data_IF_380259728328
#
_entry.id   IF_380259728328
#
_cell.length_a   1.000
_cell.length_b   1.000
_cell.length_c   1.000
_cell.angle_alpha   90.00
_cell.angle_beta   90.00
_cell.angle_gamma   90.00
#
_symmetry.space_group_name_H-M   'P 1'
#
loop_
_entity.id
_entity.type
_entity.pdbx_description
1 polymer ?
#
# COMPACT_ATOMS: atom_id res chain seq x y z
N UNK A 1 1.64 33.72 -21.63
CA UNK A 1 0.82 32.73 -20.54
C UNK A 1 2.06 31.62 -20.23
N UNK A 2 2.54 31.57 -18.89
CA UNK A 2 3.03 31.32 -17.81
C UNK A 2 2.32 29.73 -18.20
N UNK A 3 2.97 28.91 -18.34
CA UNK A 3 2.55 27.60 -17.75
C UNK A 3 3.25 27.14 -16.83
N UNK A 4 2.46 27.39 -15.55
CA UNK A 4 3.04 26.98 -14.08
C UNK A 4 3.62 25.64 -14.24
N UNK A 5 4.24 25.11 -13.52
CA UNK A 5 4.72 23.42 -13.77
C UNK A 5 3.63 22.74 -12.82
N UNK A 6 2.71 21.90 -13.86
CA UNK A 6 1.99 21.29 -12.54
C UNK A 6 2.16 19.88 -12.02
N UNK A 7 3.30 20.81 -11.14
CA UNK A 7 3.85 19.68 -9.97
C UNK A 7 3.19 18.41 -9.07
N UNK A 8 2.42 18.16 -10.08
CA UNK A 8 1.60 16.40 -9.67
C UNK A 8 2.64 15.84 -10.22
N UNK A 9 3.09 14.45 -10.15
CA UNK A 9 2.86 13.32 -10.38
C UNK A 9 3.30 12.28 -9.39
N UNK A 10 2.76 11.64 -7.89
CA UNK A 10 3.25 10.44 -7.84
C UNK A 10 3.53 9.44 -8.60
N UNK A 11 5.42 9.97 -9.04
CA UNK A 11 5.88 8.97 -10.46
C UNK A 11 6.18 7.05 -9.54
N UNK A 12 5.89 6.78 -8.72
CA UNK A 12 6.32 5.78 -8.17
C UNK A 12 4.50 4.63 -7.21
N UNK A 13 5.08 3.98 -7.87
CA UNK A 13 3.82 2.97 -6.53
C UNK A 13 4.32 1.52 -6.30
N UNK A 14 4.52 0.93 -5.19
CA UNK A 14 4.66 -0.62 -4.49
C UNK A 14 3.70 -0.95 -4.12
N UNK A 15 3.46 -1.84 -5.06
CA UNK A 15 2.11 -3.07 -5.07
C UNK A 15 3.02 -3.93 -3.87
N UNK A 16 2.20 -4.31 -3.34
CA UNK A 16 2.47 -5.34 -2.14
C UNK A 16 1.69 -7.06 -2.42
N UNK A 17 2.56 -7.95 -3.12
CA UNK A 17 1.93 -8.81 -2.61
C UNK A 17 2.26 -9.74 -1.64
N UNK A 18 0.87 -10.50 -0.54
CA UNK A 18 1.19 -11.50 0.38
C UNK A 18 1.69 -12.83 -0.14
N UNK A 19 2.82 -13.07 0.65
CA UNK A 19 2.83 -14.40 0.87
C UNK A 19 2.64 -15.14 1.73
N UNK A 20 2.36 -16.80 2.11
CA UNK A 20 2.15 -16.79 3.19
C UNK A 20 2.52 -16.96 4.63
N UNK A 21 3.92 -16.81 4.35
CA UNK A 21 4.09 -16.10 5.75
C UNK A 21 3.60 -15.03 6.70
N UNK A 22 2.77 -13.89 5.42
CA UNK A 22 1.77 -12.83 5.88
C UNK A 22 0.44 -13.72 6.49
N UNK A 23 0.09 -14.61 5.47
CA UNK A 23 -1.31 -15.22 5.86
C UNK A 23 -1.52 -16.09 6.85
N UNK A 24 -0.12 -16.58 7.43
CA UNK A 24 -0.01 -17.47 8.76
C UNK A 24 0.07 -16.25 9.77
N UNK A 25 0.70 -15.29 9.78
CA UNK A 25 0.95 -14.38 10.44
C UNK A 25 -0.78 -13.72 11.15
N UNK A 26 -1.18 -13.27 9.78
CA UNK A 26 -2.79 -12.27 10.33
C UNK A 26 -3.81 -13.26 10.87
N UNK A 27 -3.91 -14.55 9.86
CA UNK A 27 -4.98 -15.73 10.28
C UNK A 27 -4.34 -15.75 12.35
N UNK A 28 -3.24 -16.14 12.36
CA UNK A 28 -2.85 -16.09 13.92
C UNK A 28 -3.25 -14.90 14.47
N UNK A 29 -2.87 -14.26 14.24
CA UNK A 29 -3.30 -12.58 14.65
C UNK A 29 -4.43 -12.28 15.14
N UNK A 30 -5.85 -12.29 14.45
CA UNK A 30 -6.72 -12.30 14.52
C UNK A 30 -7.52 -12.64 15.81
N UNK A 31 -7.63 -11.51 16.57
CA UNK A 31 -8.01 -12.00 17.96
C UNK A 31 -9.76 -12.35 18.42
N UNK A 32 -10.61 -12.50 17.17
CA UNK A 32 -11.85 -13.01 17.20
C UNK A 32 -11.96 -14.72 16.50
N UNK A 33 -12.02 -15.65 17.43
CA UNK A 33 -11.90 -17.49 17.35
C UNK A 33 -13.37 -17.03 16.51
N UNK A 34 -13.73 -17.43 15.54
CA UNK A 34 -14.17 -17.86 14.07
C UNK A 34 -14.37 -16.73 13.59
N UNK A 35 -13.49 -16.02 13.60
CA UNK A 35 -13.74 -15.19 11.88
C UNK A 35 -13.17 -15.93 10.94
N UNK A 36 -12.99 -15.38 9.80
CA UNK A 36 -13.00 -16.09 8.37
C UNK A 36 -11.79 -16.36 8.22
N UNK A 37 -10.95 -17.36 7.79
CA UNK A 37 -9.56 -17.80 7.83
C UNK A 37 -9.77 -17.04 5.93
N UNK A 38 -8.48 -16.32 6.23
CA UNK A 38 -7.63 -15.56 5.12
C UNK A 38 -6.98 -16.53 4.10
N UNK A 39 -7.72 -17.01 2.99
CA UNK A 39 -6.61 -17.92 1.58
C UNK A 39 -5.79 -17.09 1.43
N UNK A 40 -4.49 -17.40 1.20
CA UNK A 40 -3.34 -16.75 0.14
C UNK A 40 -3.92 -16.48 -1.30
N UNK A 41 -4.51 -17.45 -1.82
CA UNK A 41 -5.23 -17.02 -2.90
C UNK A 41 -6.07 -15.95 -3.06
N UNK A 42 -6.78 -15.74 -1.73
CA UNK A 42 -8.00 -14.17 -1.65
C UNK A 42 -6.91 -13.31 -1.68
N UNK A 43 -6.28 -13.42 -0.54
CA UNK A 43 -5.01 -12.67 -0.30
C UNK A 43 -4.46 -11.65 -1.12
N UNK A 44 -3.91 -12.44 -2.37
CA UNK A 44 -3.42 -12.25 -3.48
C UNK A 44 -4.47 -11.45 -4.88
N UNK A 45 -5.76 -11.88 -4.76
CA UNK A 45 -6.82 -11.55 -5.65
C UNK A 45 -6.70 -10.00 -5.47
N UNK A 46 -6.69 -9.05 -4.53
CA UNK A 46 -6.42 -7.63 -4.71
C UNK A 46 -4.87 -7.16 -4.28
N UNK A 47 -3.88 -6.80 -4.84
CA UNK A 47 -2.88 -6.89 -4.03
C UNK A 47 -2.58 -5.31 -3.13
N UNK A 48 -2.21 -4.65 -2.10
CA UNK A 48 -2.42 -3.46 -2.08
C UNK A 48 -1.52 -2.58 -2.95
N UNK A 49 -1.70 -1.28 -3.17
CA UNK A 49 -1.00 -0.34 -4.09
C UNK A 49 -0.52 0.90 -3.19
N UNK A 50 0.46 1.08 -2.56
CA UNK A 50 0.96 2.60 -2.20
C UNK A 50 1.75 3.22 -2.62
N UNK A 51 1.35 4.84 -3.16
CA UNK A 51 2.16 5.69 -3.95
C UNK A 51 3.11 6.06 -2.81
N UNK A 52 4.50 6.16 -3.42
CA UNK A 52 5.50 7.22 -2.92
C UNK A 52 6.13 8.28 -3.69
N UNK A 53 6.72 9.15 -2.88
CA UNK A 53 7.68 10.17 -3.49
C UNK A 53 8.96 9.60 -4.44
N UNK A 54 9.06 10.04 -5.86
CA UNK A 54 9.48 9.78 -6.49
C UNK A 54 10.94 10.56 -6.38
N UNK A 55 10.96 11.64 -5.62
CA UNK A 55 12.10 12.57 -5.20
C UNK A 55 11.90 12.72 -4.04
N UNK A 56 13.10 12.83 -3.49
CA UNK A 56 13.90 12.66 -2.26
C UNK A 56 13.34 14.23 -0.90
N UNK A 57 12.52 14.17 -1.84
CA UNK A 57 11.65 15.13 -0.38
C UNK A 57 10.64 14.46 -0.33
N UNK A 58 10.10 14.05 0.67
CA UNK A 58 8.54 13.64 1.38
C UNK A 58 8.29 14.58 1.38
N UNK A 59 7.30 14.96 0.80
CA UNK A 59 6.14 16.24 0.40
C UNK A 59 5.78 15.91 2.14
N UNK A 60 5.90 17.09 3.29
CA UNK A 60 5.78 17.29 4.77
C UNK A 60 4.35 17.76 4.21
N UNK A 61 3.08 16.89 5.05
CA UNK A 61 2.06 17.80 5.03
C UNK A 61 1.53 19.07 6.03
N UNK A 62 1.47 20.28 5.41
CA UNK A 62 1.07 21.32 5.86
C UNK A 62 2.51 22.35 5.79
N UNK A 63 3.30 22.08 4.79
CA UNK A 63 4.06 23.24 4.54
C UNK A 63 3.66 23.89 2.98
N UNK A 64 2.93 24.63 2.91
CA UNK A 64 2.54 25.32 1.65
C UNK A 64 2.60 26.87 1.96
#
# INVERSE_FOLDING_TARGET
MSIEPLCVINRAAIGVLPRQPFVDWINAADPYPGGAVIALKEAQEEPSVFLIPANGNADEPGKR
#
